data_IF_306292625705
#
_entry.id   IF_306292625705
#
_cell.length_a   1.000
_cell.length_b   1.000
_cell.length_c   1.000
_cell.angle_alpha   90.00
_cell.angle_beta   90.00
_cell.angle_gamma   90.00
#
_symmetry.space_group_name_H-M   'P 1'
#
loop_
_entity.id
_entity.type
_entity.pdbx_description
1 polymer ?
#
# COMPACT_ATOMS: atom_id res chain seq x y z
N UNK A 1 -25.10 6.07 -7.71
CA UNK A 1 -24.79 4.50 -8.03
C UNK A 1 -23.51 4.16 -7.57
N UNK A 2 -23.46 4.08 -5.95
CA UNK A 2 -22.06 3.83 -5.85
C UNK A 2 -22.03 2.55 -6.11
N UNK A 3 -21.83 2.17 -7.51
CA UNK A 3 -21.56 0.73 -8.29
C UNK A 3 -20.29 0.22 -7.89
N UNK A 4 -19.29 1.00 -7.66
CA UNK A 4 -17.36 0.55 -7.77
C UNK A 4 -17.34 -0.20 -6.63
N UNK A 5 -17.51 0.19 -5.54
CA UNK A 5 -17.40 -0.52 -4.08
C UNK A 5 -18.34 -2.09 -4.48
N UNK A 6 -19.52 -1.62 -4.20
CA UNK A 6 -20.32 -3.03 -4.86
C UNK A 6 -19.80 -4.29 -5.64
N UNK A 7 -19.18 -3.61 -7.15
CA UNK A 7 -18.51 -4.26 -7.74
C UNK A 7 -17.08 -4.72 -7.40
N UNK A 8 -16.17 -4.23 -6.84
CA UNK A 8 -15.04 -4.75 -6.49
C UNK A 8 -15.45 -5.94 -5.31
N UNK A 9 -16.56 -5.79 -4.36
CA UNK A 9 -16.57 -6.93 -3.77
C UNK A 9 -17.09 -8.20 -4.62
N UNK A 10 -18.06 -7.75 -5.74
CA UNK A 10 -18.82 -8.79 -6.62
C UNK A 10 -17.27 -9.86 -7.00
N UNK A 11 -16.38 -8.80 -7.83
CA UNK A 11 -15.56 -9.58 -8.71
C UNK A 11 -14.43 -9.79 -8.10
N UNK A 12 -14.46 -9.60 -6.59
CA UNK A 12 -13.21 -10.28 -5.50
C UNK A 12 -13.86 -11.49 -5.40
N UNK A 13 -15.07 -11.64 -4.87
CA UNK A 13 -16.16 -12.79 -4.31
C UNK A 13 -15.60 -13.67 -5.27
N UNK A 14 -15.87 -13.53 -6.69
CA UNK A 14 -15.52 -14.53 -8.20
C UNK A 14 -14.74 -14.99 -8.58
N UNK A 15 -13.61 -14.21 -8.70
CA UNK A 15 -12.04 -14.14 -8.83
C UNK A 15 -11.91 -15.58 -7.73
N UNK A 16 -12.40 -15.43 -6.21
CA UNK A 16 -11.84 -16.77 -5.23
C UNK A 16 -12.87 -17.68 -5.06
N UNK A 17 -13.86 -17.51 -6.27
CA UNK A 17 -14.84 -19.03 -6.15
C UNK A 17 -15.54 -19.34 -5.26
N UNK A 18 -15.99 -17.76 -4.80
CA UNK A 18 -16.99 -17.81 -3.22
C UNK A 18 -18.53 -17.35 -3.62
N UNK A 19 -19.23 -18.19 -2.83
CA UNK A 19 -20.70 -17.98 -2.94
C UNK A 19 -21.00 -16.78 -1.99
N UNK A 20 -21.76 -16.01 -2.12
CA UNK A 20 -22.19 -15.31 -1.41
C UNK A 20 -22.54 -15.52 -0.08
N UNK A 21 -22.93 -16.74 0.49
CA UNK A 21 -22.53 -17.19 1.54
C UNK A 21 -21.72 -17.83 2.34
N UNK A 22 -20.21 -18.28 1.11
CA UNK A 22 -19.20 -18.56 1.77
C UNK A 22 -18.21 -17.25 1.68
N UNK A 23 -18.60 -16.21 1.27
CA UNK A 23 -17.88 -14.80 1.39
C UNK A 23 -18.35 -13.99 2.62
N UNK A 24 -19.97 -14.03 3.10
CA UNK A 24 -20.47 -13.90 4.15
C UNK A 24 -19.85 -14.37 5.77
N UNK A 25 -19.70 -15.99 5.75
CA UNK A 25 -19.07 -16.46 6.57
C UNK A 25 -17.60 -16.05 7.20
N UNK A 26 -16.81 -15.75 6.00
CA UNK A 26 -15.77 -15.22 6.08
C UNK A 26 -15.65 -14.13 6.88
N UNK A 27 -16.44 -12.99 6.73
CA UNK A 27 -16.36 -11.97 7.33
C UNK A 27 -17.31 -11.53 8.20
N UNK A 28 -18.06 -12.85 8.77
CA UNK A 28 -19.27 -12.91 10.27
C UNK A 28 -20.43 -11.98 9.58
N UNK A 29 -20.68 -12.28 8.31
CA UNK A 29 -22.21 -11.39 8.11
C UNK A 29 -22.91 -12.32 7.38
N UNK A 30 -24.07 -12.22 6.91
CA UNK A 30 -25.29 -13.20 6.20
C UNK A 30 -25.12 -12.84 4.75
N UNK A 31 -24.96 -13.99 4.14
CA UNK A 31 -25.60 -14.16 3.15
C UNK A 31 -26.05 -13.03 1.99
N UNK A 32 -27.24 -12.74 1.79
CA UNK A 32 -28.16 -12.25 1.77
C UNK A 32 -27.40 -10.14 2.14
N UNK A 33 -26.46 -10.21 3.06
CA UNK A 33 -25.85 -8.78 3.13
C UNK A 33 -25.07 -8.64 2.36
N UNK A 34 -23.98 -9.62 2.37
CA UNK A 34 -23.32 -9.49 0.52
C UNK A 34 -24.22 -8.97 -0.45
N UNK A 35 -25.09 -9.67 -1.14
CA UNK A 35 -26.10 -10.07 -2.17
C UNK A 35 -26.59 -7.83 -1.95
N UNK A 36 -26.70 -7.11 -0.80
CA UNK A 36 -27.02 -5.94 -0.88
C UNK A 36 -26.00 -5.17 -1.18
N UNK A 37 -25.11 -5.65 -0.68
CA UNK A 37 -23.90 -4.49 -0.90
C UNK A 37 -22.97 -4.98 -2.51
N UNK A 38 -23.44 -6.29 -3.27
CA UNK A 38 -22.77 -6.20 -4.48
C UNK A 38 -24.06 -5.61 -5.44
N UNK A 39 -24.75 -5.01 -5.15
CA UNK A 39 -26.01 -4.85 -5.77
C UNK A 39 -26.44 -3.20 -5.52
N UNK A 40 -25.40 -2.53 -4.35
CA UNK A 40 -25.22 -1.29 -3.87
C UNK A 40 -26.34 -0.73 -2.84
N UNK A 41 -27.59 -1.79 -2.69
CA UNK A 41 -28.43 -1.29 -1.52
C UNK A 41 -28.45 -0.77 -0.52
N UNK A 42 -27.07 -0.97 -0.20
CA UNK A 42 -26.17 -0.65 1.39
C UNK A 42 -25.03 -0.75 0.91
N UNK A 43 -24.07 0.22 1.80
CA UNK A 43 -22.73 0.40 2.25
C UNK A 43 -22.62 -0.12 3.26
N UNK A 44 -20.69 -1.39 3.52
CA UNK A 44 -20.93 -1.67 4.46
C UNK A 44 -20.43 -0.48 5.54
N UNK A 45 -20.26 -1.28 6.86
CA UNK A 45 -18.89 -0.51 7.43
C UNK A 45 -18.05 -0.36 6.76
N UNK A 46 -17.49 0.81 7.36
CA UNK A 46 -15.92 1.62 7.21
C UNK A 46 -14.99 -0.07 7.74
N UNK A 47 -14.80 -0.27 8.84
CA UNK A 47 -14.12 -1.39 9.28
C UNK A 47 -14.55 -2.62 8.55
N UNK A 48 -15.37 -2.77 8.11
CA UNK A 48 -16.07 -3.92 7.47
C UNK A 48 -15.46 -4.32 5.90
N UNK A 49 -15.86 -2.67 5.46
CA UNK A 49 -15.17 -2.43 4.25
C UNK A 49 -13.47 -2.56 4.21
N UNK A 50 -12.88 -2.09 5.20
CA UNK A 50 -11.28 -2.46 5.43
C UNK A 50 -10.80 -3.72 5.48
N UNK A 51 -11.27 -4.68 5.94
CA UNK A 51 -11.04 -5.98 6.29
C UNK A 51 -11.46 -6.67 4.34
N UNK A 52 -12.19 -6.42 4.04
CA UNK A 52 -12.39 -6.78 2.59
C UNK A 52 -11.48 -6.25 1.63
N UNK A 53 -10.76 -5.11 1.60
CA UNK A 53 -9.99 -4.34 0.76
C UNK A 53 -8.75 -4.72 1.37
N UNK A 54 -8.28 -4.81 2.27
CA UNK A 54 -6.84 -5.33 2.86
C UNK A 54 -6.60 -7.02 2.03
N UNK A 55 -7.96 -7.79 1.87
CA UNK A 55 -7.98 -9.04 1.33
C UNK A 55 -7.79 -9.40 -0.28
N UNK A 56 -8.31 -8.00 -0.67
CA UNK A 56 -8.07 -7.34 -1.89
C UNK A 56 -6.55 -6.98 -2.49
N UNK A 57 -6.08 -6.50 -1.36
CA UNK A 57 -4.36 -5.99 -1.45
C UNK A 57 -4.63 -4.47 -1.37
N UNK A 58 -5.92 -3.71 -1.35
CA UNK A 58 -5.90 -2.33 -1.00
C UNK A 58 -5.31 -1.59 -0.05
N UNK A 59 -4.75 -0.58 0.57
CA UNK A 59 -4.11 0.25 1.04
C UNK A 59 -5.19 1.04 1.88
N UNK A 60 -5.09 1.05 3.32
CA UNK A 60 -6.10 1.61 4.22
C UNK A 60 -6.37 3.23 3.52
N UNK A 61 -5.77 3.91 3.04
CA UNK A 61 -5.92 5.23 2.81
C UNK A 61 -6.61 4.89 1.21
N UNK A 62 -6.37 4.07 0.37
CA UNK A 62 -7.25 3.88 -0.34
C UNK A 62 -8.49 3.26 -0.20
N UNK A 63 -8.74 2.35 0.46
CA UNK A 63 -10.25 1.57 1.03
C UNK A 63 -10.88 2.78 1.47
N UNK A 64 -10.50 3.74 2.58
CA UNK A 64 -11.15 5.02 3.25
C UNK A 64 -11.36 5.94 1.87
N UNK A 65 -10.88 6.03 0.71
CA UNK A 65 -11.59 7.10 -0.45
C UNK A 65 -12.52 6.58 -1.28
N UNK A 66 -12.25 5.19 -1.07
CA UNK A 66 -13.39 4.52 -1.91
C UNK A 66 -14.74 4.87 -0.98
N UNK A 67 -14.25 4.36 0.09
CA UNK A 67 -15.85 4.41 0.79
C UNK A 67 -16.18 5.52 1.11
N UNK A 68 -15.14 6.71 1.21
CA UNK A 68 -15.96 8.09 1.50
C UNK A 68 -16.62 8.18 -0.17
N UNK A 69 -15.95 8.08 -1.13
CA UNK A 69 -16.72 7.92 -2.29
C UNK A 69 -18.10 7.58 -2.82
N UNK A 70 -18.12 6.11 -2.17
CA UNK A 70 -19.15 5.51 -2.33
C UNK A 70 -20.30 5.89 -0.85
N UNK A 71 -20.16 6.43 -0.69
CA UNK A 71 -21.10 7.29 0.06
C UNK A 71 -21.84 8.88 0.07
N UNK A 72 -21.14 9.60 -0.90
CA UNK A 72 -21.26 10.62 -1.63
C UNK A 72 -22.91 10.63 -3.24
N UNK A 73 -23.50 11.19 -2.76
CA UNK A 73 -24.22 11.79 -3.85
C UNK A 73 -23.27 11.77 -5.54
N UNK A 74 -24.33 11.42 -6.20
CA UNK A 74 -23.24 11.42 -7.81
C UNK A 74 -22.94 12.08 -7.98
N UNK A 75 -23.34 13.47 -7.78
CA UNK A 75 -23.05 14.77 -8.28
C UNK A 75 -21.75 15.51 -7.64
N UNK A 76 -21.36 14.49 -6.31
CA UNK A 76 -19.88 14.82 -5.87
C UNK A 76 -18.96 14.07 -5.87
N UNK A 77 -19.23 12.48 -6.78
CA UNK A 77 -18.49 11.39 -6.66
C UNK A 77 -17.33 11.49 -7.21
N UNK A 78 -17.25 12.52 -8.42
CA UNK A 78 -16.26 13.11 -9.44
C UNK A 78 -14.98 14.41 -8.76
N UNK A 79 -15.53 14.63 -7.52
CA UNK A 79 -14.86 15.60 -6.88
C UNK A 79 -13.39 14.86 -5.94
N UNK A 80 -13.60 13.67 -5.87
CA UNK A 80 -12.95 12.54 -4.85
C UNK A 80 -12.05 12.31 -6.46
N UNK A 81 -10.51 12.85 -6.27
CA UNK A 81 -9.62 11.95 -7.10
C UNK A 81 -9.31 10.69 -6.49
N UNK A 82 -9.41 9.76 -6.56
CA UNK A 82 -9.26 8.03 -6.30
C UNK A 82 -7.83 8.35 -6.67
N UNK A 83 -7.51 8.69 -8.21
CA UNK A 83 -6.06 8.66 -8.64
C UNK A 83 -4.92 8.83 -8.10
N UNK A 84 -5.16 9.92 -7.21
CA UNK A 84 -3.99 10.72 -6.03
C UNK A 84 -4.35 9.87 -4.83
N UNK A 85 -5.11 8.92 -4.69
CA UNK A 85 -4.78 7.54 -3.34
C UNK A 85 -3.81 6.80 -4.03
N UNK A 86 -4.06 6.14 -5.26
CA UNK A 86 -3.44 5.03 -5.66
C UNK A 86 -2.08 5.14 -6.11
N UNK A 87 -1.84 6.56 -6.29
CA UNK A 87 -0.43 6.91 -6.61
C UNK A 87 0.34 7.45 -5.63
N UNK A 88 0.01 7.12 -4.44
CA UNK A 88 0.50 6.92 -3.22
C UNK A 88 1.54 5.39 -4.01
N UNK A 89 1.08 4.85 -5.05
CA UNK A 89 2.30 3.58 -5.45
C UNK A 89 2.95 4.65 -6.48
N UNK A 90 3.90 4.71 -6.41
CA UNK A 90 5.59 4.95 -6.55
C UNK A 90 5.34 6.65 -7.50
N UNK A 91 4.90 7.86 -6.46
CA UNK A 91 5.37 8.84 -6.42
C UNK A 91 7.17 9.12 -5.96
N UNK A 92 7.76 8.46 -6.23
CA UNK A 92 9.07 8.57 -5.75
C UNK A 92 9.93 7.77 -6.69
N UNK A 93 11.19 8.85 -7.07
CA UNK A 93 12.46 8.30 -7.83
C UNK A 93 12.68 7.22 -7.55
N UNK A 94 12.79 6.30 -8.94
CA UNK A 94 13.17 4.73 -9.05
C UNK A 94 14.51 5.09 -8.77
N UNK A 95 15.04 4.76 -7.59
CA UNK A 95 16.48 4.77 -7.39
C UNK A 95 17.54 3.85 -7.63
N UNK A 96 17.20 2.48 -8.43
CA UNK A 96 17.50 1.41 -8.60
C UNK A 96 18.58 1.39 -9.71
N UNK A 97 18.04 2.90 -10.88
CA UNK A 97 18.82 3.04 -11.91
C UNK A 97 19.63 3.84 -11.59
N UNK A 98 19.92 4.65 -10.76
CA UNK A 98 21.17 5.18 -10.19
C UNK A 98 22.60 4.48 -9.47
N UNK A 99 23.07 4.55 -10.31
CA UNK A 99 24.33 3.64 -9.69
C UNK A 99 25.63 4.15 -9.01
N UNK A 100 25.47 6.08 -9.35
CA UNK A 100 26.66 6.69 -8.47
C UNK A 100 26.20 7.02 -7.79
N UNK A 101 26.98 6.83 -6.03
CA UNK A 101 26.51 6.88 -4.98
C UNK A 101 26.17 8.48 -4.35
N UNK A 102 27.01 9.40 -5.12
CA UNK A 102 26.96 10.36 -4.20
C UNK A 102 25.36 11.35 -5.38
N UNK A 103 25.41 10.66 -6.12
CA UNK A 103 23.38 10.88 -6.89
C UNK A 103 22.85 9.76 -6.49
N UNK A 104 22.88 9.10 -6.17
CA UNK A 104 21.88 8.30 -5.62
C UNK A 104 21.61 8.94 -4.14
N UNK A 105 22.29 9.03 -3.13
CA UNK A 105 22.50 10.01 -1.84
C UNK A 105 21.51 11.22 -2.14
N UNK A 106 21.86 11.96 -2.90
CA UNK A 106 21.01 13.22 -3.13
C UNK A 106 19.50 12.82 -3.75
N UNK A 107 19.48 12.06 -4.65
CA UNK A 107 18.00 11.28 -5.26
C UNK A 107 17.09 10.84 -4.21
N UNK A 108 17.58 10.71 -3.12
CA UNK A 108 16.93 9.34 -2.27
C UNK A 108 16.02 10.90 -1.07
N UNK A 109 17.64 11.52 -0.68
CA UNK A 109 16.88 12.76 0.22
C UNK A 109 16.05 13.96 -0.37
N UNK A 110 16.15 14.01 -1.97
CA UNK A 110 14.91 14.45 -2.66
C UNK A 110 13.88 13.89 -2.90
N UNK A 111 14.05 12.53 -2.51
CA UNK A 111 12.38 11.85 -2.85
C UNK A 111 11.39 11.76 -1.90
N UNK A 112 10.39 12.78 -2.33
CA UNK A 112 8.76 13.20 -1.47
C UNK A 112 8.23 11.78 -0.67
N UNK A 113 9.02 10.85 -1.57
CA UNK A 113 7.51 9.22 -1.25
C UNK A 113 8.92 8.48 -0.45
N UNK A 114 10.25 9.11 0.11
CA UNK A 114 10.97 8.87 1.28
C UNK A 114 10.27 8.96 2.78
N UNK A 115 10.05 7.33 3.43
CA UNK A 115 9.58 7.81 4.76
C UNK A 115 10.97 8.47 5.75
N UNK A 116 10.33 9.01 6.61
CA UNK A 116 11.03 10.04 7.41
C UNK A 116 12.70 9.67 8.42
N UNK A 117 12.03 8.01 8.75
CA UNK A 117 13.01 7.40 9.33
C UNK A 117 14.45 6.65 8.65
N UNK A 118 14.03 6.49 7.25
CA UNK A 118 14.25 5.67 6.39
C UNK A 118 15.55 7.49 5.78
N UNK A 119 15.17 8.39 5.24
CA UNK A 119 15.46 9.90 5.25
C UNK A 119 16.67 9.93 6.21
N UNK A 120 16.15 9.88 7.39
CA UNK A 120 17.61 9.38 8.32
C UNK A 120 18.74 8.68 7.99
N UNK A 121 18.33 7.66 8.23
CA UNK A 121 19.15 6.61 7.51
C UNK A 121 19.97 7.26 6.89
N UNK A 122 19.18 7.86 5.35
CA UNK A 122 20.14 7.90 4.30
C UNK A 122 20.84 8.85 4.24
N UNK A 123 20.83 10.26 5.32
CA UNK A 123 21.29 11.49 5.79
C UNK A 123 22.12 11.19 6.52
N UNK A 124 22.71 9.38 7.11
CA UNK A 124 24.51 9.43 7.59
C UNK A 124 25.21 9.29 7.02
N UNK A 125 26.38 9.93 7.14
CA UNK A 125 27.54 9.59 6.35
C UNK A 125 28.23 8.21 6.89
N UNK A 126 28.47 7.62 8.17
CA UNK A 126 28.56 6.47 8.22
C UNK A 126 27.94 5.24 7.58
N UNK A 127 26.38 5.51 7.50
CA UNK A 127 25.41 4.54 6.42
C UNK A 127 26.46 4.19 4.83
N UNK A 128 26.89 5.40 4.46
CA UNK A 128 27.29 5.46 3.20
C UNK A 128 28.75 4.92 3.25
N UNK A 129 29.35 5.04 4.37
CA UNK A 129 31.39 4.72 5.04
C UNK A 129 31.20 3.03 4.81
N UNK A 130 30.00 2.66 5.37
CA UNK A 130 30.17 1.76 6.65
C UNK A 130 28.78 0.44 5.26
N UNK A 131 27.93 0.77 4.98
CA UNK A 131 26.89 -0.21 4.94
C UNK A 131 26.80 -0.16 3.34
N UNK A 132 27.01 0.75 2.61
CA UNK A 132 26.57 1.38 1.10
C UNK A 132 25.69 0.76 0.42
N UNK A 133 24.65 1.74 1.07
CA UNK A 133 23.31 0.50 0.41
C UNK A 133 22.97 1.10 -1.36
N UNK A 134 22.23 0.09 -2.28
CA UNK A 134 21.68 0.01 -3.33
C UNK A 134 21.22 1.16 -3.96
N UNK A 135 20.96 1.55 -4.58
CA UNK A 135 19.36 2.01 -5.44
C UNK A 135 18.63 1.06 -5.34
N UNK A 136 18.42 -0.19 -5.64
CA UNK A 136 17.44 -1.54 -5.23
C UNK A 136 17.24 -1.46 -4.15
N UNK A 137 18.14 -1.77 -2.99
CA UNK A 137 17.46 -2.06 -1.50
C UNK A 137 16.84 -0.58 -1.42
N UNK A 138 17.08 0.75 -1.62
CA UNK A 138 16.52 1.43 -0.52
C UNK A 138 15.05 1.76 -1.33
N UNK A 139 14.83 1.17 -2.56
CA UNK A 139 13.56 1.08 -2.96
C UNK A 139 12.60 0.28 -2.61
N UNK A 140 13.35 -1.09 -2.05
CA UNK A 140 13.13 -2.19 -1.40
C UNK A 140 12.47 -2.12 0.24
N UNK A 141 13.79 -0.98 1.12
CA UNK A 141 12.90 -0.99 1.98
C UNK A 141 12.28 0.28 1.98
N UNK A 142 11.83 0.98 1.06
CA UNK A 142 10.91 2.10 0.81
C UNK A 142 9.54 1.55 0.70
N UNK A 143 9.48 0.66 0.02
CA UNK A 143 8.51 -0.45 -0.39
C UNK A 143 7.69 -0.93 1.25
N UNK A 144 8.75 -1.48 1.95
CA UNK A 144 8.54 -2.64 3.46
C UNK A 144 8.55 -1.43 4.36
N UNK A 145 8.92 -0.37 3.79
CA UNK A 145 8.37 1.19 5.83
C UNK A 145 6.42 0.85 5.47
N UNK A 146 6.23 0.64 4.60
CA UNK A 146 4.54 0.11 4.99
C UNK A 146 4.22 -0.84 5.86
N UNK A 147 4.89 -1.49 5.98
CA UNK A 147 4.60 -2.82 7.15
C UNK A 147 5.46 -2.78 8.56
N UNK A 148 6.56 -1.96 8.32
CA UNK A 148 6.97 -1.50 10.03
C UNK A 148 7.23 -0.22 10.54
N UNK A 149 6.54 0.54 9.52
CA UNK A 149 6.06 1.40 9.74
C UNK A 149 7.27 2.59 9.91
N UNK A 150 7.76 4.09 10.22
CA UNK A 150 8.63 4.55 9.68
C UNK A 150 9.94 4.62 10.70
N UNK A 151 9.80 3.75 11.69
CA UNK A 151 11.36 2.73 12.63
C UNK A 151 12.40 3.93 13.25
N UNK A 152 13.06 3.21 14.09
CA UNK A 152 14.32 3.70 14.30
C UNK A 152 15.58 3.70 13.52
N UNK A 153 16.58 4.72 13.22
CA UNK A 153 17.53 4.29 12.25
C UNK A 153 18.01 2.79 12.69
N UNK A 154 18.11 2.47 14.07
CA UNK A 154 18.70 1.13 13.81
C UNK A 154 18.09 0.01 13.17
N UNK A 155 16.56 0.26 12.62
CA UNK A 155 15.65 -1.01 12.14
C UNK A 155 15.88 -0.52 11.00
N UNK A 156 16.05 0.15 10.08
CA UNK A 156 16.63 0.22 8.66
C UNK A 156 18.26 -0.38 8.49
N UNK A 157 19.23 -0.19 9.43
CA UNK A 157 20.41 -0.92 9.16
C UNK A 157 19.87 -2.30 9.23
N UNK A 158 18.98 -2.74 10.08
CA UNK A 158 18.65 -4.28 10.29
C UNK A 158 17.97 -4.93 9.15
N UNK A 159 17.22 -4.10 8.43
CA UNK A 159 16.43 -4.38 7.95
C UNK A 159 16.87 -4.44 6.81
N UNK A 160 18.14 -3.90 6.16
CA UNK A 160 18.69 -4.02 4.58
C UNK A 160 19.72 -5.47 4.91
N UNK A 161 20.46 -5.38 6.48
CA UNK A 161 21.07 -6.48 6.34
C UNK A 161 20.46 -8.05 6.61
N UNK A 162 18.53 -8.07 6.53
CA UNK A 162 18.26 -9.32 6.62
C UNK A 162 17.72 -9.46 4.65
N UNK A 163 17.75 -8.34 4.26
CA UNK A 163 17.52 -8.15 2.64
C UNK A 163 18.39 -9.05 1.90
N UNK A 164 19.67 -8.02 2.36
CA UNK A 164 20.84 -8.63 1.83
C UNK A 164 21.18 -10.73 2.26
N UNK A 165 20.60 -10.88 3.69
CA UNK A 165 20.46 -12.19 3.69
C UNK A 165 19.85 -13.32 2.92
N UNK A 166 18.62 -12.75 2.45
CA UNK A 166 17.78 -13.14 1.59
C UNK A 166 18.13 -13.62 -0.01
N UNK A 167 19.07 -12.01 -0.27
CA UNK A 167 19.64 -11.84 -1.61
C UNK A 167 21.49 -12.68 -2.02
N UNK A 168 21.48 -12.77 -0.57
CA UNK A 168 23.21 -13.40 -0.95
C UNK A 168 23.18 -15.07 -1.18
N UNK A 169 22.02 -15.83 -1.26
CA UNK A 169 21.81 -16.94 -1.10
C UNK A 169 21.44 -17.30 -2.72
N UNK A 170 21.65 -16.82 -3.81
CA UNK A 170 20.82 -16.89 -5.24
C UNK A 170 22.68 -16.54 -6.21
N UNK A 171 23.54 -16.97 -5.77
CA UNK A 171 24.54 -17.12 -7.15
C UNK A 171 24.34 -18.67 -7.42
#
# INVERSE_FOLDING_TARGET
MGIELGRMIQEFRERNGLTQDNLGRRYDISGPAVFKFEKGYVNPSLELWKRIAADMGLGEPEAVLIWVRAKLPEEHQGRIDLASAATRRGKGTDLAQIMERDKLRAAALADPGLPAGLRAFVKDDEVWRIVKPTGRELNLLKEMSRAIGDGRKGLWRNALLVLRSFYSHEE
#
